data_IF_211583638088
#
_entry.id   IF_211583638088
#
_cell.length_a   1.000
_cell.length_b   1.000
_cell.length_c   1.000
_cell.angle_alpha   90.00
_cell.angle_beta   90.00
_cell.angle_gamma   90.00
#
_symmetry.space_group_name_H-M   'P 1'
#
loop_
_entity.id
_entity.type
_entity.pdbx_description
1 polymer ?
#
# COMPACT_ATOMS: atom_id res chain seq x y z
N UNK A 1 -14.76 -21.92 27.06
CA UNK A 1 -15.31 -21.61 25.71
C UNK A 1 -15.21 -19.52 26.40
N UNK A 2 -13.76 -19.28 25.18
CA UNK A 2 -13.72 -18.42 26.03
C UNK A 2 -13.93 -17.44 25.20
N UNK A 3 -14.66 -16.16 26.01
CA UNK A 3 -14.86 -14.80 25.20
C UNK A 3 -14.09 -13.89 23.95
N UNK A 4 -13.34 -14.87 23.40
CA UNK A 4 -12.22 -14.77 22.10
C UNK A 4 -12.96 -15.06 21.02
N UNK A 5 -13.64 -15.97 20.77
CA UNK A 5 -14.49 -16.41 19.51
C UNK A 5 -16.00 -15.66 19.19
N UNK A 6 -15.78 -14.36 19.93
CA UNK A 6 -16.95 -13.09 19.60
C UNK A 6 -16.76 -12.02 18.98
N UNK A 7 -15.50 -11.44 18.59
CA UNK A 7 -15.19 -10.69 18.09
C UNK A 7 -14.39 -11.05 16.56
N UNK A 8 -14.83 -12.04 16.17
CA UNK A 8 -14.07 -12.30 14.82
C UNK A 8 -15.50 -12.02 13.59
N UNK A 9 -16.58 -12.02 13.78
CA UNK A 9 -17.80 -11.42 13.42
C UNK A 9 -18.50 -10.30 13.25
N UNK A 10 -18.18 -9.27 12.73
CA UNK A 10 -18.18 -8.10 12.35
C UNK A 10 -17.50 -7.30 11.07
N UNK A 11 -17.18 -8.32 10.31
CA UNK A 11 -16.82 -7.51 9.09
C UNK A 11 -18.37 -7.13 8.34
N UNK A 12 -18.95 -5.85 8.70
CA UNK A 12 -19.88 -5.13 7.71
C UNK A 12 -19.79 -4.63 6.79
N UNK A 13 -19.52 -5.02 5.30
CA UNK A 13 -20.75 -4.80 4.37
C UNK A 13 -19.34 -3.53 3.96
N UNK A 14 -18.86 -2.78 4.37
CA UNK A 14 -17.31 -2.40 4.13
C UNK A 14 -15.87 -2.29 3.03
N UNK A 15 -15.73 -2.06 2.58
CA UNK A 15 -15.21 -2.17 1.18
C UNK A 15 -13.43 -3.13 1.82
N UNK A 16 -12.64 -3.62 0.72
CA UNK A 16 -11.39 -4.15 0.97
C UNK A 16 -10.35 -3.16 1.69
N UNK A 17 -10.36 -2.15 2.44
CA UNK A 17 -9.90 -1.48 3.73
C UNK A 17 -9.87 -1.17 5.14
N UNK A 18 -8.78 -1.16 5.55
CA UNK A 18 -8.93 -0.26 6.62
C UNK A 18 -8.51 1.32 6.94
N UNK A 19 -9.03 2.43 7.19
CA UNK A 19 -8.45 3.86 7.44
C UNK A 19 -9.13 3.98 8.61
N UNK A 20 -8.94 5.65 8.89
CA UNK A 20 -9.56 5.99 10.03
C UNK A 20 -10.62 6.86 10.01
N UNK A 21 -10.99 7.57 9.24
CA UNK A 21 -12.74 8.37 8.64
C UNK A 21 -12.63 8.21 7.22
N UNK A 22 -13.76 7.81 6.94
CA UNK A 22 -14.01 7.91 5.27
C UNK A 22 -14.69 9.37 5.04
N UNK A 23 -15.00 9.97 6.17
CA UNK A 23 -15.65 11.29 6.00
C UNK A 23 -14.39 12.16 5.49
N UNK A 24 -13.55 11.87 5.46
CA UNK A 24 -12.50 12.62 4.59
C UNK A 24 -12.02 12.51 3.34
N UNK A 25 -12.60 11.51 2.70
CA UNK A 25 -11.76 12.19 1.20
C UNK A 25 -12.06 12.38 0.43
N UNK A 26 -13.18 13.35 0.38
CA UNK A 26 -13.20 14.64 -0.56
C UNK A 26 -12.45 15.67 0.11
N UNK A 27 -11.59 16.08 1.06
CA UNK A 27 -10.80 16.49 1.24
C UNK A 27 -9.50 16.05 0.76
N UNK A 28 -8.90 14.63 1.20
CA UNK A 28 -7.71 14.09 0.10
C UNK A 28 -8.08 14.10 -1.20
N UNK A 29 -8.76 13.72 -1.95
CA UNK A 29 -9.01 14.35 -2.92
C UNK A 29 -8.68 15.19 -3.89
N UNK A 30 -9.12 16.97 -2.82
CA UNK A 30 -8.29 17.84 -3.22
C UNK A 30 -6.95 18.24 -2.94
N UNK A 31 -6.59 17.86 -2.15
CA UNK A 31 -5.23 17.43 -1.88
C UNK A 31 -4.49 17.00 -2.76
N UNK A 32 -4.77 15.62 -3.32
CA UNK A 32 -3.89 14.84 -4.07
C UNK A 32 -4.11 15.70 -5.48
N UNK A 33 -5.37 16.41 -5.98
CA UNK A 33 -5.43 17.32 -7.05
C UNK A 33 -4.38 18.60 -7.69
N UNK A 34 -4.19 18.77 -6.25
CA UNK A 34 -2.92 20.36 -5.96
C UNK A 34 -1.39 19.13 -6.12
N UNK A 35 -1.32 18.21 -5.72
CA UNK A 35 0.08 17.75 -5.58
C UNK A 35 0.13 16.83 -6.76
N UNK A 36 -0.70 16.53 -7.63
CA UNK A 36 -0.68 16.56 -9.09
C UNK A 36 0.01 17.52 -9.92
N UNK A 37 -0.31 18.65 -9.58
CA UNK A 37 0.45 19.89 -10.89
C UNK A 37 2.11 20.15 -9.56
N UNK A 38 2.23 19.72 -8.62
CA UNK A 38 3.53 19.62 -8.04
C UNK A 38 4.42 18.25 -8.47
N UNK A 39 3.56 17.44 -8.70
CA UNK A 39 4.53 16.15 -9.58
C UNK A 39 4.69 15.70 -10.81
N UNK A 40 5.01 16.58 -11.69
CA UNK A 40 5.05 16.63 -13.19
C UNK A 40 5.74 15.51 -13.69
N UNK A 41 6.86 15.26 -12.92
CA UNK A 41 7.26 14.02 -12.94
C UNK A 41 5.79 12.56 -13.33
N UNK A 42 5.38 12.32 -12.18
CA UNK A 42 4.60 11.25 -12.63
C UNK A 42 3.35 11.81 -13.03
N UNK A 43 3.57 12.94 -13.44
CA UNK A 43 1.87 13.28 -14.42
C UNK A 43 2.43 12.77 -15.82
N UNK A 44 3.73 13.27 -16.06
CA UNK A 44 4.77 12.96 -17.78
C UNK A 44 4.63 11.30 -17.45
N UNK A 45 4.99 10.53 -16.53
CA UNK A 45 4.98 8.75 -16.92
C UNK A 45 3.43 8.23 -17.08
N UNK A 46 2.42 8.85 -16.75
CA UNK A 46 1.15 8.60 -16.65
C UNK A 46 0.91 8.82 -18.11
N UNK A 47 1.03 9.90 -18.89
CA UNK A 47 0.63 10.27 -20.14
C UNK A 47 1.52 9.52 -21.02
N UNK A 48 2.67 9.10 -20.35
CA UNK A 48 3.50 8.58 -21.81
C UNK A 48 3.11 6.97 -21.97
N UNK A 49 3.38 6.52 -20.47
CA UNK A 49 2.74 5.01 -20.48
C UNK A 49 1.69 4.53 -20.31
N UNK A 50 0.59 5.51 -19.85
CA UNK A 50 -0.87 5.15 -19.70
C UNK A 50 -1.53 4.32 -20.54
N UNK A 51 -1.29 4.75 -22.34
CA UNK A 51 -1.68 4.00 -23.17
C UNK A 51 -1.21 2.24 -23.70
N UNK A 52 0.06 2.38 -23.16
CA UNK A 52 0.50 1.31 -23.27
C UNK A 52 0.59 0.44 -22.50
N UNK A 53 0.64 0.36 -20.60
CA UNK A 53 -0.57 -0.27 -19.70
C UNK A 53 1.36 -1.15 -19.07
N UNK A 54 2.50 -0.61 -18.87
CA UNK A 54 3.74 -1.56 -18.99
C UNK A 54 3.44 -2.60 -17.40
N UNK A 55 2.88 -2.11 -16.58
CA UNK A 55 2.50 -2.64 -15.54
C UNK A 55 1.11 -3.35 -15.64
N UNK A 56 0.47 -3.86 -16.48
CA UNK A 56 -0.22 -4.28 -16.65
C UNK A 56 -0.23 -6.13 -16.10
N UNK A 57 -0.59 -6.64 -15.16
CA UNK A 57 -0.45 -8.10 -14.50
C UNK A 57 0.21 -8.02 -13.32
N UNK A 58 1.02 -6.75 -12.74
CA UNK A 58 1.46 -6.38 -11.78
C UNK A 58 0.73 -6.53 -11.07
N UNK A 59 0.64 -7.52 -9.49
CA UNK A 59 0.22 -6.87 -8.03
C UNK A 59 1.30 -6.68 -6.77
N UNK A 60 0.78 -5.07 -7.15
CA UNK A 60 2.18 -4.62 -6.11
C UNK A 60 1.58 -4.27 -4.75
N UNK A 61 2.34 -4.78 -4.10
CA UNK A 61 2.23 -5.06 -2.19
C UNK A 61 3.20 -3.29 -2.31
N UNK A 62 2.37 -2.13 -1.65
CA UNK A 62 3.45 -1.17 -1.15
C UNK A 62 3.52 -0.77 0.39
N UNK A 63 4.73 -0.49 0.84
CA UNK A 63 4.64 -0.14 2.37
C UNK A 63 5.85 1.53 2.81
N UNK A 64 4.97 2.22 2.13
CA UNK A 64 5.59 3.57 2.07
C UNK A 64 4.55 4.72 2.94
N UNK A 65 5.25 5.47 3.18
CA UNK A 65 4.52 6.86 4.26
C UNK A 65 3.55 6.67 3.02
N UNK A 66 1.95 6.59 4.14
CA UNK A 66 0.84 7.02 3.06
C UNK A 66 0.27 8.78 3.36
N UNK A 67 1.15 9.39 2.61
CA UNK A 67 0.59 10.38 2.25
C UNK A 67 0.03 11.08 1.58
N UNK A 68 -0.46 12.36 0.90
CA UNK A 68 -0.93 12.91 -0.47
C UNK A 68 0.27 12.39 -1.78
N UNK A 69 1.21 12.84 -1.34
CA UNK A 69 2.18 12.32 -2.35
C UNK A 69 2.27 10.78 -3.41
N UNK A 70 2.22 10.23 -1.91
CA UNK A 70 2.17 8.51 -2.44
C UNK A 70 0.98 8.39 -2.94
N UNK A 71 -0.03 9.04 -2.54
CA UNK A 71 -1.39 8.49 -3.33
C UNK A 71 -1.20 9.22 -4.73
N UNK A 72 -0.56 9.96 -5.13
CA UNK A 72 -0.24 9.92 -6.66
C UNK A 72 0.59 9.35 -7.57
N UNK A 73 1.90 8.92 -6.48
CA UNK A 73 2.64 7.43 -6.82
C UNK A 73 1.35 6.25 -7.06
N UNK A 74 0.78 5.56 -6.30
CA UNK A 74 -0.10 5.06 -6.27
C UNK A 74 -0.94 4.78 -7.07
N UNK A 75 -1.96 5.86 -7.64
CA UNK A 75 -2.38 6.49 -8.85
C UNK A 75 -1.80 6.42 -10.02
N UNK A 76 -0.48 6.88 -9.80
CA UNK A 76 0.27 6.63 -11.78
C UNK A 76 0.53 5.07 -11.31
N UNK A 77 0.84 4.30 -10.49
CA UNK A 77 0.90 2.94 -10.73
C UNK A 77 -0.22 2.33 -11.58
N UNK A 78 -1.64 2.29 -10.86
CA UNK A 78 -2.48 1.55 -11.54
C UNK A 78 -2.75 2.36 -12.74
N UNK A 79 -2.60 3.96 -12.98
CA UNK A 79 -2.78 4.06 -14.51
C UNK A 79 -1.75 3.65 -14.95
N UNK A 80 -1.04 2.99 -15.00
CA UNK A 80 0.13 2.03 -15.54
C UNK A 80 -0.20 0.52 -15.67
N UNK A 81 -1.32 0.14 -15.37
CA UNK A 81 -2.29 -1.07 -15.34
C UNK A 81 -2.02 -1.87 -13.95
N UNK A 82 -0.96 -1.77 -12.63
CA UNK A 82 -0.84 -2.20 -11.95
C UNK A 82 -2.27 -2.77 -10.81
N UNK A 83 -2.34 -3.62 -10.41
CA UNK A 83 -3.27 -3.86 -9.38
C UNK A 83 -1.94 -3.37 -8.19
N UNK A 84 -2.82 -2.94 -7.02
CA UNK A 84 -1.92 -2.32 -5.46
C UNK A 84 -2.77 -2.67 -4.71
N UNK A 85 -2.26 -2.91 -3.64
CA UNK A 85 -2.45 -2.70 -1.86
C UNK A 85 -0.99 -2.41 -1.14
N UNK A 86 -1.89 -1.00 -0.21
CA UNK A 86 -1.02 -0.22 0.29
C UNK A 86 -1.03 -0.69 1.65
N UNK A 87 0.02 -0.23 2.75
CA UNK A 87 -0.09 -0.13 4.36
C UNK A 87 1.76 1.40 4.20
N UNK A 88 1.10 1.53 5.25
CA UNK A 88 2.25 2.62 5.82
C UNK A 88 3.60 2.03 6.01
N UNK A 89 4.80 2.76 6.33
CA UNK A 89 5.51 2.19 7.07
C UNK A 89 6.01 2.77 8.03
N UNK A 90 4.99 3.67 8.43
CA UNK A 90 5.32 4.39 9.90
C UNK A 90 4.05 4.50 10.54
N UNK A 91 3.82 4.11 11.85
CA UNK A 91 2.52 4.15 12.89
C UNK A 91 2.68 5.53 12.92
N UNK A 92 2.83 6.86 12.37
CA UNK A 92 2.28 8.10 12.85
C UNK A 92 2.71 8.44 11.92
N UNK A 93 3.08 8.55 10.12
CA UNK A 93 3.37 9.62 8.55
C UNK A 93 1.84 9.14 7.90
N UNK A 94 0.94 8.27 8.39
CA UNK A 94 -0.14 8.36 7.43
C UNK A 94 -1.15 10.08 7.50
N UNK A 95 -1.27 10.50 6.56
CA UNK A 95 -2.00 11.32 6.27
C UNK A 95 -3.21 10.99 6.10
N UNK A 96 -4.24 11.19 7.72
CA UNK A 96 -5.72 10.37 7.21
C UNK A 96 -6.52 10.25 5.93
N UNK A 97 -6.32 11.49 5.49
CA UNK A 97 -6.96 12.08 4.37
C UNK A 97 -7.09 11.60 2.43
N UNK A 98 -5.83 11.26 2.64
CA UNK A 98 -4.90 10.90 1.49
C UNK A 98 -5.37 9.65 1.68
N UNK A 99 -5.53 8.43 2.16
CA UNK A 99 -5.73 7.41 2.90
C UNK A 99 -7.20 6.95 2.44
N UNK A 100 -8.15 7.87 2.81
CA UNK A 100 -9.46 8.08 2.91
C UNK A 100 -9.61 7.95 1.72
N UNK A 101 -9.11 9.24 0.88
CA UNK A 101 -9.18 9.31 -0.83
C UNK A 101 -8.98 8.06 -1.68
N UNK A 102 -8.32 7.85 -1.21
CA UNK A 102 -8.00 5.97 -1.87
C UNK A 102 -8.61 4.94 -1.82
N UNK A 103 -8.83 5.21 -0.62
CA UNK A 103 -10.06 3.90 -0.33
C UNK A 103 -11.53 3.92 -1.08
N UNK A 104 -11.03 5.44 -1.32
CA UNK A 104 -12.99 6.16 -1.15
C UNK A 104 -12.92 5.64 -3.02
N UNK A 105 -12.23 5.88 -3.62
CA UNK A 105 -11.85 4.86 -5.21
C UNK A 105 -11.82 3.92 -5.32
N UNK A 106 -12.26 2.75 -3.76
CA UNK A 106 -11.76 1.28 -4.21
C UNK A 106 -10.34 0.67 -3.78
N UNK A 107 -9.45 1.78 -3.22
CA UNK A 107 -7.75 1.11 -3.63
C UNK A 107 -8.08 0.42 -2.24
N UNK A 108 -7.71 -0.54 -1.91
CA UNK A 108 -7.10 -1.18 -0.85
C UNK A 108 -5.67 -0.23 -0.17
N UNK A 109 -6.46 -0.01 0.92
CA UNK A 109 -5.57 0.82 1.85
C UNK A 109 -5.24 0.41 3.17
N UNK A 110 -4.72 -0.03 3.98
CA UNK A 110 -4.62 -0.37 5.76
C UNK A 110 -3.36 0.65 6.13
N UNK A 111 -4.17 1.90 6.95
CA UNK A 111 -3.57 2.44 6.98
C UNK A 111 -3.92 3.95 7.76
N UNK A 112 -3.30 4.07 9.00
CA UNK A 112 -3.79 5.08 9.87
C UNK A 112 -3.17 5.81 10.51
N UNK A 113 -3.24 7.19 11.01
CA UNK A 113 -2.32 8.11 12.11
C UNK A 113 -2.61 7.51 13.66
N UNK A 114 -1.57 6.98 14.15
CA UNK A 114 -1.68 6.73 15.46
C UNK A 114 -1.70 4.84 15.33
N UNK A 115 -1.36 4.69 14.53
CA UNK A 115 -1.52 2.72 14.96
C UNK A 115 -0.56 2.08 16.03
N UNK A 116 -1.27 0.96 16.04
CA UNK A 116 -0.42 0.23 17.24
C UNK A 116 0.32 -0.16 16.66
N UNK A 117 1.33 -0.77 17.11
CA UNK A 117 2.35 -1.89 16.63
C UNK A 117 1.91 -3.26 15.79
N UNK A 118 0.65 -4.01 16.37
CA UNK A 118 0.15 -4.90 16.31
C UNK A 118 -0.85 -4.49 14.90
N UNK A 119 -1.37 -3.21 14.94
CA UNK A 119 -2.33 -2.94 13.93
C UNK A 119 -0.93 -2.46 12.63
N UNK A 120 -0.12 -2.06 13.07
CA UNK A 120 1.20 -1.56 11.54
C UNK A 120 1.42 -3.17 11.16
N UNK A 121 1.38 -4.28 11.83
CA UNK A 121 2.33 -5.20 11.01
C UNK A 121 0.78 -6.18 10.45
N UNK A 122 -0.07 -5.71 11.22
CA UNK A 122 -1.59 -6.38 10.80
C UNK A 122 -1.66 -5.86 9.12
N UNK A 123 -1.71 -4.17 9.50
CA UNK A 123 -1.78 -3.68 7.74
C UNK A 123 -0.86 -4.22 6.89
N UNK A 124 0.30 -4.38 7.43
CA UNK A 124 1.26 -5.09 6.33
C UNK A 124 0.65 -5.96 5.56
N UNK A 125 0.38 -6.97 6.27
CA UNK A 125 0.05 -8.40 6.11
C UNK A 125 -1.33 -8.25 5.23
N UNK A 126 -2.22 -7.13 5.41
CA UNK A 126 -3.18 -7.17 4.57
C UNK A 126 -3.04 -6.82 3.18
N UNK A 127 -1.73 -6.33 2.92
CA UNK A 127 -1.08 -6.32 1.85
C UNK A 127 -0.98 -7.39 0.98
N UNK A 128 -0.29 -8.76 1.14
CA UNK A 128 0.07 -9.60 0.61
C UNK A 128 -0.98 -10.76 -0.24
N UNK A 129 -2.44 -10.16 -0.17
CA UNK A 129 -2.98 -11.02 -0.59
C UNK A 129 -4.54 -10.42 -1.58
N UNK A 130 -4.68 -10.67 -2.92
CA UNK A 130 -5.76 -9.71 -3.22
C UNK A 130 -7.19 -10.87 -3.10
N UNK A 131 -7.98 -10.30 -3.32
CA UNK A 131 -9.62 -10.97 -3.48
C UNK A 131 -9.57 -12.62 -3.70
N UNK A 132 -9.19 -12.88 -4.89
CA UNK A 132 -9.02 -14.04 -5.84
C UNK A 132 -8.32 -15.08 -5.48
N UNK A 133 -7.94 -14.06 -3.97
CA UNK A 133 -6.62 -15.10 -3.48
C UNK A 133 -5.58 -15.42 -4.37
N UNK A 134 -5.23 -14.17 -5.29
CA UNK A 134 -3.71 -14.14 -5.42
C UNK A 134 -2.63 -13.43 -4.68
N UNK A 135 -1.90 -13.36 -4.86
CA UNK A 135 -0.54 -12.83 -4.30
C UNK A 135 -0.11 -11.60 -4.40
N UNK A 136 0.64 -10.88 -4.15
CA UNK A 136 1.87 -10.04 -4.58
C UNK A 136 2.54 -10.85 -5.39
N UNK A 137 3.24 -9.73 -6.38
CA UNK A 137 4.50 -10.34 -7.20
C UNK A 137 5.29 -9.42 -6.94
N UNK A 138 5.35 -7.81 -6.85
CA UNK A 138 6.22 -7.09 -6.69
C UNK A 138 5.99 -6.33 -5.76
N UNK A 139 7.00 -6.08 -4.67
CA UNK A 139 7.11 -5.24 -3.69
C UNK A 139 7.56 -3.58 -3.56
N UNK A 140 7.23 -2.56 -3.26
CA UNK A 140 7.60 -1.63 -3.30
C UNK A 140 7.69 -0.99 -1.41
N UNK A 141 9.53 -0.71 -1.27
CA UNK A 141 8.80 -0.61 0.40
C UNK A 141 10.30 0.68 0.57
N UNK A 142 9.91 1.05 2.06
CA UNK A 142 10.55 2.34 2.66
C UNK A 142 10.74 1.84 3.99
N UNK A 143 12.00 1.03 3.82
CA UNK A 143 12.77 0.77 5.23
C UNK A 143 13.04 -0.87 5.54
N UNK A 144 12.56 -1.50 4.54
CA UNK A 144 12.58 -3.07 4.52
C UNK A 144 11.17 -3.65 5.37
N UNK A 145 10.54 -3.39 6.17
CA UNK A 145 9.49 -4.33 7.10
C UNK A 145 9.08 -4.81 6.24
N UNK A 146 8.25 -4.33 5.18
CA UNK A 146 7.21 -5.45 4.46
C UNK A 146 8.38 -6.50 3.75
N UNK A 147 9.33 -6.18 3.16
CA UNK A 147 10.78 -7.35 2.49
C UNK A 147 10.72 -8.03 3.94
N UNK A 148 11.23 -7.64 5.09
CA UNK A 148 10.97 -8.92 6.25
C UNK A 148 10.48 -9.37 6.21
N UNK A 149 8.98 -8.85 6.95
CA UNK A 149 7.86 -9.32 6.98
C UNK A 149 7.55 -10.80 5.90
N UNK A 150 7.92 -10.60 4.58
CA UNK A 150 7.50 -12.01 3.72
C UNK A 150 8.65 -13.10 3.67
N UNK A 151 9.87 -12.40 3.87
CA UNK A 151 11.29 -13.55 4.12
C UNK A 151 11.11 -14.43 5.66
N UNK A 152 10.68 -13.88 6.36
CA UNK A 152 10.20 -14.17 8.13
C UNK A 152 9.10 -15.19 7.96
N UNK A 153 8.08 -14.75 7.79
CA UNK A 153 6.60 -15.35 7.99
C UNK A 153 5.70 -15.87 6.64
N UNK A 154 6.13 -15.04 5.20
CA UNK A 154 5.53 -15.80 4.06
C UNK A 154 7.01 -16.25 3.19
N UNK A 155 7.73 -16.88 3.50
CA UNK A 155 8.43 -17.24 2.64
C UNK A 155 8.09 -17.75 1.19
N UNK A 156 7.28 -18.73 1.42
CA UNK A 156 6.02 -19.44 0.00
C UNK A 156 5.85 -18.66 -0.92
N UNK A 157 5.96 -17.50 -0.35
CA UNK A 157 5.99 -16.39 -1.24
C UNK A 157 6.85 -15.71 -2.33
N UNK A 158 7.74 -16.17 -1.77
CA UNK A 158 8.97 -15.61 -2.64
C UNK A 158 9.61 -16.15 -4.18
N UNK A 159 8.76 -17.32 -4.28
CA UNK A 159 9.35 -17.74 -5.57
C UNK A 159 8.40 -16.97 -7.16
N UNK A 160 7.15 -15.94 -6.35
CA UNK A 160 6.31 -15.48 -6.91
C UNK A 160 6.51 -13.89 -7.61
N UNK A 161 7.46 -13.43 -6.25
CA UNK A 161 8.11 -11.96 -6.29
C UNK A 161 9.18 -12.01 -7.73
N UNK A 162 9.00 -10.88 -8.47
CA UNK A 162 9.94 -10.58 -9.28
C UNK A 162 10.79 -9.63 -8.80
N UNK A 163 10.48 -9.45 -7.97
CA UNK A 163 11.34 -7.90 -7.16
C UNK A 163 11.06 -6.71 -6.20
N UNK A 164 12.06 -5.95 -5.91
CA UNK A 164 11.89 -4.95 -4.82
C UNK A 164 12.13 -3.68 -5.03
N UNK A 165 11.77 -2.63 -4.89
CA UNK A 165 12.28 -1.54 -5.49
C UNK A 165 12.35 -0.86 -3.96
N UNK A 166 13.29 -0.53 -3.24
CA UNK A 166 13.92 0.08 -2.03
C UNK A 166 13.40 1.56 -2.05
N UNK A 167 13.23 2.04 -1.19
CA UNK A 167 13.31 4.04 -1.05
C UNK A 167 14.45 4.19 -0.34
N UNK A 168 14.52 3.45 0.83
CA UNK A 168 15.57 4.41 1.87
C UNK A 168 17.12 3.46 1.68
N UNK A 169 17.72 3.85 2.13
CA UNK A 169 19.44 3.55 2.55
C UNK A 169 19.25 2.53 3.88
N UNK A 170 18.48 2.22 4.46
CA UNK A 170 18.33 1.91 5.90
C UNK A 170 17.56 0.22 5.31
N UNK A 171 16.51 0.30 4.24
CA UNK A 171 16.25 -1.28 4.02
C UNK A 171 17.56 -1.29 2.47
N UNK A 172 17.90 -0.76 1.79
CA UNK A 172 19.12 -0.96 1.22
C UNK A 172 20.02 -1.61 1.90
N UNK A 173 20.22 -0.92 3.02
CA UNK A 173 21.61 -1.93 4.03
C UNK A 173 21.08 -3.19 4.66
N UNK A 174 19.56 -3.52 4.71
CA UNK A 174 18.96 -4.91 5.03
C UNK A 174 18.83 -5.76 4.51
N UNK A 175 18.71 -5.19 2.71
CA UNK A 175 18.82 -6.02 2.11
C UNK A 175 20.11 -6.99 1.19
N UNK A 176 21.16 -6.23 1.73
CA UNK A 176 22.73 -6.22 1.36
C UNK A 176 23.07 -7.05 2.47
N UNK A 177 22.42 -7.25 3.64
CA UNK A 177 22.69 -8.15 4.46
C UNK A 177 22.46 -9.70 4.77
N UNK A 178 21.24 -9.38 3.79
CA UNK A 178 20.42 -11.06 3.03
C UNK A 178 20.93 -11.29 1.68
N UNK A 179 21.29 -10.44 1.33
CA UNK A 179 22.27 -11.29 -0.21
C UNK A 179 23.29 -12.14 0.25
#
# INVERSE_FOLDING_TARGET
MTTAETQEKRMTSAGDFRVKDMTLAEFGRREIEVAEAEMPGLMALRKEFGPTQPLRGARIAGCLHMTVETAVLVETLITLGAEVRWSSCNIFSTQDHAAAALAARGIPVFAWKGETEEEYLWCIEQTLRWPDGSFLNMILDDGGDLTELVHEKHPELLPGIYGISEETTTGVHRLARRA
#
